data_IF_492047479678
#
_entry.id   IF_492047479678
#
_cell.length_a   1.000
_cell.length_b   1.000
_cell.length_c   1.000
_cell.angle_alpha   90.00
_cell.angle_beta   90.00
_cell.angle_gamma   90.00
#
_symmetry.space_group_name_H-M   'P 1'
#
loop_
_entity.id
_entity.type
_entity.pdbx_description
1 polymer ?
#
# COMPACT_ATOMS: atom_id res chain seq x y z
N UNK A 1 29.02 -10.53 14.93
CA UNK A 1 29.25 -9.49 14.35
C UNK A 1 28.91 -9.32 12.72
N UNK A 2 29.48 -10.16 11.41
CA UNK A 2 28.74 -10.58 10.47
C UNK A 2 27.75 -11.13 10.59
N UNK A 3 26.70 -12.07 10.96
CA UNK A 3 25.69 -12.53 10.89
C UNK A 3 24.87 -11.37 11.35
N UNK A 4 24.51 -10.43 12.26
CA UNK A 4 23.93 -9.43 12.29
C UNK A 4 23.89 -8.12 11.57
N UNK A 5 24.76 -8.05 10.74
CA UNK A 5 25.17 -7.05 9.59
C UNK A 5 24.29 -7.95 8.45
N UNK A 6 24.53 -9.01 8.30
CA UNK A 6 23.77 -9.70 7.03
C UNK A 6 22.06 -9.75 7.24
N UNK A 7 21.74 -9.90 8.57
CA UNK A 7 20.66 -9.91 9.05
C UNK A 7 19.46 -8.45 9.01
N UNK A 8 21.05 -7.21 8.90
CA UNK A 8 20.32 -5.99 8.51
C UNK A 8 20.02 -5.59 6.84
N UNK A 9 20.80 -6.26 6.66
CA UNK A 9 21.02 -5.81 4.70
C UNK A 9 19.84 -7.25 4.49
N UNK A 10 19.67 -8.14 4.68
CA UNK A 10 18.38 -9.20 4.73
C UNK A 10 16.82 -8.37 4.87
N UNK A 11 17.28 -7.57 5.92
CA UNK A 11 15.87 -6.99 6.61
C UNK A 11 15.76 -5.10 5.30
N UNK A 12 16.82 -4.80 4.71
CA UNK A 12 16.67 -3.99 3.96
C UNK A 12 16.05 -4.42 2.38
N UNK A 13 16.93 -5.60 2.16
CA UNK A 13 16.16 -6.06 0.91
C UNK A 13 14.38 -6.26 0.81
N UNK A 14 14.22 -6.80 1.63
CA UNK A 14 12.69 -6.93 1.86
C UNK A 14 11.96 -5.58 1.98
N UNK A 15 12.65 -4.10 2.82
CA UNK A 15 11.84 -2.97 2.42
C UNK A 15 12.25 -2.45 0.70
N UNK A 16 13.03 -2.78 0.57
CA UNK A 16 13.92 -2.55 -1.29
C UNK A 16 12.67 -3.22 -1.76
N UNK A 17 12.26 -4.53 -2.04
CA UNK A 17 11.29 -5.14 -2.65
C UNK A 17 9.92 -4.44 -2.58
N UNK A 18 9.54 -4.17 -1.21
CA UNK A 18 7.92 -3.03 -0.58
C UNK A 18 8.51 -1.94 -1.26
N UNK A 19 9.28 -0.74 -1.51
CA UNK A 19 9.59 0.46 -1.74
C UNK A 19 9.63 -0.20 -3.81
N UNK A 20 9.86 -1.18 -3.99
CA UNK A 20 9.74 -1.10 -5.71
C UNK A 20 7.95 -1.73 -5.97
N UNK A 21 7.37 -2.57 -5.16
CA UNK A 21 5.84 -3.22 -5.08
C UNK A 21 5.21 -1.80 -4.98
N UNK A 22 5.24 -0.82 -4.43
CA UNK A 22 4.66 0.63 -4.29
C UNK A 22 4.96 1.51 -5.62
N UNK A 23 6.33 1.69 -6.00
CA UNK A 23 6.50 2.17 -7.14
C UNK A 23 5.62 1.90 -8.24
N UNK A 24 5.43 0.39 -8.63
CA UNK A 24 4.80 -0.21 -9.63
C UNK A 24 3.07 -0.35 -9.45
N UNK A 25 3.05 -0.32 -8.22
CA UNK A 25 1.45 0.00 -7.66
C UNK A 25 0.89 1.67 -8.21
N UNK A 26 1.98 2.99 -7.89
CA UNK A 26 1.42 4.05 -7.85
C UNK A 26 1.72 4.30 -9.33
N UNK A 27 2.40 3.59 -10.40
CA UNK A 27 2.36 3.71 -11.33
C UNK A 27 1.03 3.30 -12.29
N UNK A 28 0.25 2.25 -12.05
CA UNK A 28 -0.55 1.70 -12.27
C UNK A 28 -1.79 2.82 -11.80
N UNK A 29 -1.88 3.12 -10.28
CA UNK A 29 -3.16 3.94 -10.37
C UNK A 29 -2.73 5.19 -10.26
N UNK A 30 -1.46 5.41 -11.05
CA UNK A 30 -1.72 6.64 -12.19
C UNK A 30 -2.31 6.77 -13.13
N UNK A 31 -2.19 5.72 -13.89
CA UNK A 31 -3.39 5.30 -15.45
C UNK A 31 -4.51 4.97 -14.86
N UNK A 32 -5.21 4.91 -13.97
CA UNK A 32 -6.43 4.59 -13.22
C UNK A 32 -6.44 3.06 -13.19
N UNK A 33 -5.52 2.34 -13.09
CA UNK A 33 -5.90 0.91 -13.12
C UNK A 33 -5.99 0.56 -11.06
N UNK A 34 -7.39 -0.30 -11.12
CA UNK A 34 -7.30 -0.33 -9.47
C UNK A 34 -7.73 -1.54 -9.73
N UNK A 35 -7.85 -2.86 -10.46
CA UNK A 35 -8.54 -3.93 -10.69
C UNK A 35 -7.41 -4.74 -9.67
N UNK A 36 -5.85 -5.04 -9.56
CA UNK A 36 -5.34 -5.23 -8.18
C UNK A 36 -4.72 -5.18 -7.24
N UNK A 37 -5.47 -4.10 -6.75
CA UNK A 37 -5.28 -3.93 -5.51
C UNK A 37 -5.27 -4.87 -4.75
N UNK A 38 -5.85 -5.77 -4.52
CA UNK A 38 -5.99 -6.76 -2.93
C UNK A 38 -4.86 -7.86 -3.50
N UNK A 39 -4.29 -8.08 -4.49
CA UNK A 39 -2.87 -8.20 -5.04
C UNK A 39 -1.72 -7.83 -4.39
N UNK A 40 -1.85 -6.24 -4.59
CA UNK A 40 -1.30 -5.63 -4.07
C UNK A 40 -0.92 -5.58 -2.41
N UNK A 41 -2.10 -5.68 -1.98
CA UNK A 41 -2.15 -5.47 -0.34
C UNK A 41 -1.71 -7.20 0.16
N UNK A 42 -2.47 -8.04 -0.76
CA UNK A 42 -1.53 -9.17 -0.26
C UNK A 42 -0.26 -9.14 -0.34
N UNK A 43 0.65 -9.13 -1.50
CA UNK A 43 2.02 -8.93 -1.84
C UNK A 43 2.65 -7.75 -0.49
N UNK A 44 2.40 -6.86 0.20
CA UNK A 44 2.30 -6.06 0.92
C UNK A 44 2.45 -6.52 2.20
N UNK A 45 1.88 -7.32 2.62
CA UNK A 45 1.50 -7.99 4.02
C UNK A 45 2.34 -9.05 4.44
N UNK A 46 2.84 -10.19 3.36
CA UNK A 46 3.57 -11.04 3.03
C UNK A 46 4.86 -10.21 2.96
N UNK A 47 5.39 -9.18 2.61
CA UNK A 47 6.78 -8.36 2.78
C UNK A 47 7.03 -7.83 4.10
N UNK A 48 5.89 -7.85 4.68
CA UNK A 48 5.84 -7.31 6.51
C UNK A 48 6.07 -8.45 7.20
N UNK A 49 5.50 -9.78 6.70
CA UNK A 49 5.79 -10.55 7.69
C UNK A 49 7.47 -11.15 7.66
N UNK A 50 7.55 -11.57 6.49
CA UNK A 50 9.37 -11.76 6.24
C UNK A 50 10.10 -10.35 6.96
N UNK A 51 10.07 -9.15 6.42
CA UNK A 51 10.32 -8.03 7.78
C UNK A 51 10.05 -8.54 9.20
N UNK A 52 9.51 -8.59 9.75
CA UNK A 52 9.22 -9.45 11.37
C UNK A 52 9.78 -10.17 11.27
N UNK A 53 9.98 -11.74 10.56
CA UNK A 53 10.80 -12.64 10.93
C UNK A 53 12.42 -12.30 11.00
N UNK A 54 12.79 -11.30 9.95
CA UNK A 54 14.25 -11.04 10.11
C UNK A 54 14.12 -9.84 11.90
N UNK A 55 13.41 -9.05 11.99
CA UNK A 55 13.56 -8.83 13.29
C UNK A 55 13.43 -9.65 14.20
N UNK A 56 12.83 -10.93 14.42
CA UNK A 56 12.28 -12.13 15.68
C UNK A 56 14.28 -12.51 15.81
N UNK A 57 14.80 -12.78 14.30
CA UNK A 57 15.87 -13.58 14.52
C UNK A 57 16.97 -12.05 14.51
N UNK A 58 17.08 -11.31 14.48
CA UNK A 58 17.81 -9.87 15.03
C UNK A 58 17.60 -9.93 16.59
N UNK A 59 16.47 -9.82 16.87
CA UNK A 59 16.05 -9.92 18.40
C UNK A 59 16.60 -11.48 19.27
N UNK A 60 17.09 -12.20 18.40
CA UNK A 60 17.14 -13.48 18.92
C UNK A 60 18.83 -13.45 18.72
N UNK A 61 19.23 -12.63 17.96
CA UNK A 61 20.80 -12.89 17.94
C UNK A 61 21.33 -12.19 19.17
N UNK A 62 20.22 -10.71 19.63
CA UNK A 62 21.11 -10.10 20.37
C UNK A 62 20.94 -10.67 21.85
N UNK A 63 20.19 -11.25 21.86
CA UNK A 63 19.41 -12.18 23.16
C UNK A 63 21.10 -13.06 23.59
N UNK A 64 21.42 -13.79 22.71
CA UNK A 64 22.24 -14.85 22.61
C UNK A 64 23.56 -13.91 22.96
N UNK A 65 23.92 -13.38 22.14
CA UNK A 65 25.54 -12.73 21.81
C UNK A 65 25.93 -11.17 22.68
N UNK A 66 25.26 -10.58 23.17
CA UNK A 66 25.55 -9.45 24.07
C UNK A 66 26.35 -10.07 25.01
N UNK A 67 27.87 -10.49 24.98
CA UNK A 67 28.83 -10.06 26.01
C UNK A 67 29.66 -9.02 25.61
N UNK A 68 29.84 -8.03 26.18
CA UNK A 68 30.13 -6.23 25.76
C UNK A 68 31.66 -6.85 25.71
N UNK A 69 32.19 -6.75 24.72
CA UNK A 69 33.65 -7.00 24.12
C UNK A 69 33.94 -7.25 22.94
N UNK A 70 33.08 -7.84 22.10
CA UNK A 70 33.17 -8.43 20.72
C UNK A 70 33.12 -7.37 19.52
N UNK A 71 32.49 -6.33 19.82
CA UNK A 71 32.18 -4.98 18.35
C UNK A 71 33.50 -4.40 18.01
N UNK A 72 33.78 -4.96 17.03
CA UNK A 72 35.10 -4.19 16.01
C UNK A 72 34.74 -3.29 16.09
N UNK A 73 35.72 -2.19 15.17
CA UNK A 73 34.87 -1.04 14.75
C UNK A 73 34.85 -1.00 13.67
N UNK A 74 35.20 -2.13 12.93
CA UNK A 74 34.44 -2.10 11.39
C UNK A 74 32.97 -2.15 11.08
N UNK A 75 32.31 -3.73 12.04
CA UNK A 75 31.25 -3.79 12.49
C UNK A 75 29.81 -2.80 13.22
N UNK A 76 30.75 -2.03 13.68
CA UNK A 76 29.36 -0.59 13.95
C UNK A 76 29.49 0.07 13.03
N UNK A 77 30.27 0.46 12.06
CA UNK A 77 30.41 1.24 11.02
C UNK A 77 29.48 0.60 9.85
N UNK A 78 29.63 -1.14 9.25
CA UNK A 78 28.53 -1.55 8.61
C UNK A 78 27.02 -1.74 9.34
N UNK A 79 26.64 -1.39 10.94
CA UNK A 79 25.63 -1.55 11.10
C UNK A 79 25.12 -0.53 10.73
N UNK A 80 25.97 1.07 11.08
CA UNK A 80 25.36 2.27 11.03
C UNK A 80 25.11 2.35 10.07
N UNK A 81 25.58 2.14 8.86
CA UNK A 81 25.34 2.19 7.44
C UNK A 81 23.93 1.40 7.21
N UNK A 82 24.04 0.06 7.64
CA UNK A 82 22.67 -0.53 7.21
C UNK A 82 21.38 0.06 8.00
N UNK A 83 21.82 0.34 9.17
CA UNK A 83 20.47 1.58 10.31
C UNK A 83 20.18 2.78 9.15
N UNK A 84 20.98 2.73 8.09
CA UNK A 84 20.90 4.49 7.43
C UNK A 84 20.30 4.11 6.44
N UNK A 85 20.71 3.42 5.78
CA UNK A 85 20.03 2.85 4.64
C UNK A 85 18.13 2.36 4.68
N UNK A 86 18.18 1.77 5.92
CA UNK A 86 16.55 1.27 6.37
C UNK A 86 15.66 2.49 6.71
N UNK A 87 16.56 3.60 7.34
CA UNK A 87 15.68 4.80 7.51
C UNK A 87 15.37 5.73 6.45
N UNK A 88 16.78 5.58 5.34
CA UNK A 88 15.59 6.52 4.22
C UNK A 88 15.36 5.94 3.42
N UNK A 89 14.89 3.83 3.52
CA UNK A 89 14.21 3.87 2.75
C UNK A 89 12.87 3.69 2.93
N UNK A 90 12.76 3.79 4.59
CA UNK A 90 11.26 3.57 5.16
C UNK A 90 10.20 5.15 5.10
N UNK A 91 11.00 5.72 5.02
CA UNK A 91 10.76 7.36 4.80
C UNK A 91 10.07 7.23 3.67
N UNK A 92 10.73 6.95 2.36
CA UNK A 92 10.43 6.68 0.91
C UNK A 92 9.13 5.93 0.96
N UNK A 93 8.88 4.97 1.56
CA UNK A 93 8.02 3.71 1.69
C UNK A 93 6.97 4.92 1.80
N UNK A 94 6.87 5.75 3.15
CA UNK A 94 5.95 6.15 3.90
C UNK A 94 5.66 7.13 3.05
N UNK A 95 6.29 7.94 2.37
CA UNK A 95 5.46 9.09 1.20
C UNK A 95 5.00 7.85 0.16
N UNK A 96 5.50 7.20 -0.25
CA UNK A 96 4.79 6.41 -1.41
C UNK A 96 3.13 6.04 -0.91
N UNK A 97 3.14 5.52 -0.10
CA UNK A 97 1.84 5.12 1.25
C UNK A 97 1.00 6.58 1.06
N UNK A 98 1.60 7.64 1.27
CA UNK A 98 0.51 8.46 1.17
C UNK A 98 -0.15 9.04 -0.01
N UNK A 99 1.05 8.63 -0.74
CA UNK A 99 0.35 8.75 -2.33
C UNK A 99 -0.63 7.60 -3.03
N UNK A 100 -0.32 6.44 -2.84
CA UNK A 100 -1.48 5.43 -3.01
C UNK A 100 -2.62 6.09 -2.30
N UNK A 101 -2.69 6.06 -0.76
CA UNK A 101 -3.85 6.55 -0.06
C UNK A 101 -4.72 7.79 -1.18
N UNK A 102 -4.01 8.74 -1.56
CA UNK A 102 -4.30 10.13 -2.35
C UNK A 102 -5.23 9.60 -3.79
N UNK A 103 -4.06 8.36 -4.32
CA UNK A 103 -4.90 7.54 -5.87
C UNK A 103 -6.37 7.16 -5.37
N UNK A 104 -6.46 6.56 -4.40
CA UNK A 104 -7.66 5.84 -3.80
C UNK A 104 -8.82 6.62 -3.38
N UNK A 105 -8.46 7.59 -2.55
CA UNK A 105 -9.38 8.46 -2.15
C UNK A 105 -9.93 9.46 -3.20
N UNK A 106 -8.98 9.98 -4.26
CA UNK A 106 -9.54 10.45 -5.46
C UNK A 106 -10.25 9.62 -6.26
N UNK A 107 -10.45 8.54 -6.99
CA UNK A 107 -11.28 7.77 -7.37
C UNK A 107 -12.31 7.13 -6.61
N UNK A 108 -12.17 6.79 -5.69
CA UNK A 108 -13.83 6.73 -4.75
C UNK A 108 -14.59 8.16 -4.73
N UNK A 109 -14.23 9.28 -4.81
CA UNK A 109 -14.81 10.54 -4.75
C UNK A 109 -15.59 10.58 -5.97
N UNK A 110 -15.01 9.86 -7.31
CA UNK A 110 -15.38 10.24 -8.59
C UNK A 110 -16.55 9.20 -8.46
N UNK A 111 -15.91 7.69 -8.34
CA UNK A 111 -17.25 6.86 -8.22
C UNK A 111 -18.70 7.17 -7.29
N UNK A 112 -18.31 8.07 -6.30
CA UNK A 112 -19.34 8.56 -5.32
C UNK A 112 -20.11 9.72 -6.46
N UNK A 113 -19.18 10.63 -7.01
CA UNK A 113 -20.33 11.34 -7.69
C UNK A 113 -21.15 10.81 -8.86
N UNK A 114 -20.34 9.40 -9.66
CA UNK A 114 -20.99 8.56 -10.70
C UNK A 114 -22.05 7.97 -10.06
N UNK A 115 -21.93 7.73 -9.09
CA UNK A 115 -23.27 7.16 -8.29
C UNK A 115 -24.23 7.58 -8.37
N UNK A 116 -24.42 8.97 -7.63
CA UNK A 116 -25.14 10.08 -7.61
C UNK A 116 -26.09 10.29 -9.07
N UNK A 117 -25.04 10.25 -9.82
CA UNK A 117 -26.11 10.88 -11.21
C UNK A 117 -26.74 9.80 -11.97
N UNK A 118 -25.94 8.72 -12.03
CA UNK A 118 -27.20 7.45 -12.23
C UNK A 118 -28.00 7.36 -11.38
N UNK A 119 -28.26 7.50 -9.95
CA UNK A 119 -29.50 7.51 -9.16
C UNK A 119 -30.39 8.58 -9.73
N UNK A 120 -29.65 10.09 -9.63
CA UNK A 120 -30.63 11.11 -10.51
C UNK A 120 -31.31 10.67 -12.03
N UNK A 121 -30.43 9.83 -12.84
CA UNK A 121 -30.92 9.85 -14.09
C UNK A 121 -31.81 8.66 -14.10
N UNK A 122 -31.79 7.80 -13.23
CA UNK A 122 -32.98 6.42 -12.97
C UNK A 122 -34.49 7.10 -12.61
N UNK A 123 -34.23 8.69 -11.40
CA UNK A 123 -35.50 8.62 -10.82
C UNK A 123 -36.31 9.74 -12.11
N UNK A 124 -35.49 10.69 -13.13
CA UNK A 124 -35.75 10.97 -14.44
C UNK A 124 -36.49 10.14 -15.03
N UNK A 125 -35.74 8.92 -15.71
CA UNK A 125 -36.23 7.98 -17.08
C UNK A 125 -37.52 7.26 -16.27
N UNK A 126 -37.36 7.39 -14.70
CA UNK A 126 -39.05 6.52 -14.50
C UNK A 126 -39.75 7.34 -14.42
N UNK A 127 -39.51 8.92 -13.72
CA UNK A 127 -40.57 9.81 -13.89
C UNK A 127 -41.16 9.85 -15.32
N UNK A 128 -40.44 9.82 -16.53
CA UNK A 128 -40.19 9.96 -17.57
C UNK A 128 -41.65 8.72 -18.12
N UNK A 129 -41.50 7.16 -17.36
CA UNK A 129 -42.47 6.44 -17.92
C UNK A 129 -44.01 7.04 -16.91
N UNK A 130 -43.97 7.24 -16.36
CA UNK A 130 -45.08 7.32 -15.25
C UNK A 130 -45.61 8.64 -15.93
N UNK A 131 -45.43 9.46 -16.57
CA UNK A 131 -45.93 10.33 -17.36
C UNK A 131 -46.58 9.91 -18.53
N UNK A 132 -45.95 8.65 -19.40
CA UNK A 132 -46.46 8.15 -20.18
C UNK A 132 -48.03 7.32 -20.07
N UNK A 133 -47.61 6.70 -19.30
CA UNK A 133 -48.92 5.90 -18.75
C UNK A 133 -49.80 6.78 -18.30
N UNK A 134 -49.77 7.85 -17.75
CA UNK A 134 -51.06 8.71 -17.16
C UNK A 134 -51.36 9.29 -18.82
N UNK A 135 -51.03 9.53 -19.57
CA UNK A 135 -51.30 10.30 -20.48
C UNK A 135 -52.20 8.86 -21.66
N UNK A 136 -52.15 8.25 -21.49
CA UNK A 136 -52.83 7.17 -22.07
C UNK A 136 -53.93 6.96 -21.69
N UNK A 137 -54.47 6.73 -20.44
CA UNK A 137 -55.63 7.17 -19.56
C UNK A 137 -57.14 7.74 -19.52
N UNK A 138 -56.15 9.31 -20.00
CA UNK A 138 -57.09 10.37 -20.29
C UNK A 138 -57.91 10.67 -21.48
N UNK A 139 -57.11 9.56 -22.51
CA UNK A 139 -57.73 9.35 -24.08
C UNK A 139 -59.18 8.90 -23.79
N UNK A 140 -58.84 8.07 -23.18
CA UNK A 140 -60.58 6.88 -23.51
C UNK A 140 -61.32 7.13 -22.82
N UNK A 141 -61.87 8.15 -22.37
CA UNK A 141 -63.46 8.88 -21.40
C UNK A 141 -64.36 9.62 -22.27
#
# INVERSE_FOLDING_TARGET
>A
MQRIVDLLNEKNDYLFKFYRLNEEQITSLSEGRFDHLDEFYNAREVLLELVSHVDARIEDFNREVLEPGHITESGKKAISLALREKEDVVQRILAQDLEVLSFIEKEKSKMLVELRQVKMGRKAVGGYRQFDEHRRVDEEA
#
